data_IF_110160337770
#
_entry.id   IF_110160337770
#
_cell.length_a   1.000
_cell.length_b   1.000
_cell.length_c   1.000
_cell.angle_alpha   90.00
_cell.angle_beta   90.00
_cell.angle_gamma   90.00
#
_symmetry.space_group_name_H-M   'P 1'
#
loop_
_entity.id
_entity.type
_entity.pdbx_description
1 polymer ?
#
# COMPACT_ATOMS: atom_id res chain seq x y z
N UNK A 1 4.54 -18.61 20.34
CA UNK A 1 3.41 -18.75 20.19
C UNK A 1 2.31 -17.93 19.23
N UNK A 2 1.25 -18.56 18.07
CA UNK A 2 0.87 -17.77 16.97
C UNK A 2 0.63 -16.67 17.77
N UNK A 3 0.48 -15.56 17.81
CA UNK A 3 -0.61 -14.23 17.57
C UNK A 3 -2.03 -15.09 16.80
N UNK A 4 -2.91 -15.31 18.13
CA UNK A 4 -4.15 -15.20 17.41
C UNK A 4 -5.05 -13.93 16.72
N UNK A 5 -4.72 -13.26 16.94
CA UNK A 5 -5.03 -12.04 16.46
C UNK A 5 -4.69 -11.65 14.90
N UNK A 6 -3.33 -11.89 14.95
CA UNK A 6 -2.88 -11.68 13.36
C UNK A 6 -3.73 -12.73 12.24
N UNK A 7 -3.75 -14.25 12.81
CA UNK A 7 -4.55 -15.02 11.96
C UNK A 7 -6.33 -14.59 11.41
N UNK A 8 -6.65 -13.70 12.76
CA UNK A 8 -8.15 -13.41 12.72
C UNK A 8 -8.23 -12.13 11.95
N UNK A 9 -6.97 -11.46 11.53
CA UNK A 9 -7.09 -10.53 11.21
C UNK A 9 -6.80 -10.87 8.99
N UNK A 10 -6.02 -12.16 9.08
CA UNK A 10 -5.88 -12.48 8.01
C UNK A 10 -7.40 -13.34 7.31
N UNK A 11 -7.88 -14.02 8.14
CA UNK A 11 -9.25 -14.62 7.73
C UNK A 11 -10.02 -13.01 7.37
N UNK A 12 -10.11 -12.66 8.42
CA UNK A 12 -10.88 -11.04 8.26
C UNK A 12 -10.97 -10.16 6.88
N UNK A 13 -9.29 -10.23 6.43
CA UNK A 13 -9.34 -9.14 5.13
C UNK A 13 -9.81 -10.20 3.91
N UNK A 14 -9.41 -11.32 3.86
CA UNK A 14 -9.66 -12.19 2.73
C UNK A 14 -11.05 -12.86 2.94
N UNK A 15 -12.11 -12.55 3.87
CA UNK A 15 -13.69 -12.93 3.84
C UNK A 15 -14.22 -11.18 3.09
N UNK A 16 -13.45 -10.21 3.93
CA UNK A 16 -14.24 -9.04 2.78
C UNK A 16 -13.86 -8.53 1.70
N UNK A 17 -12.65 -9.03 1.18
CA UNK A 17 -12.20 -9.17 -0.11
C UNK A 17 -13.07 -9.86 -0.94
N UNK A 18 -13.48 -11.25 -0.46
CA UNK A 18 -13.89 -12.22 -1.20
C UNK A 18 -16.03 -11.74 -1.27
N UNK A 19 -16.43 -11.01 -0.19
CA UNK A 19 -17.81 -10.66 -0.27
C UNK A 19 -17.64 -9.16 -1.39
N UNK A 20 -16.76 -7.93 -1.02
CA UNK A 20 -16.67 -7.13 -2.01
C UNK A 20 -16.44 -8.02 -3.65
N UNK A 21 -15.98 -9.05 -3.92
CA UNK A 21 -15.74 -9.23 -5.23
C UNK A 21 -16.98 -10.52 -5.74
N UNK A 22 -18.22 -10.86 -4.93
CA UNK A 22 -19.09 -11.18 -5.27
C UNK A 22 -20.11 -9.90 -5.60
N UNK A 23 -19.98 -9.35 -5.06
CA UNK A 23 -20.72 -7.47 -4.94
C UNK A 23 -20.33 -7.42 -6.49
N UNK A 24 -19.24 -6.94 -6.72
CA UNK A 24 -18.43 -6.68 -8.34
C UNK A 24 -19.15 -7.20 -8.84
N UNK A 25 -19.22 -8.63 -9.04
CA UNK A 25 -19.66 -10.07 -10.05
C UNK A 25 -21.10 -9.66 -10.37
N UNK A 26 -21.86 -9.11 -9.07
CA UNK A 26 -23.28 -8.52 -9.39
C UNK A 26 -23.53 -7.24 -9.88
N UNK A 27 -22.84 -6.44 -10.43
CA UNK A 27 -22.54 -5.12 -11.19
C UNK A 27 -22.90 -4.43 -10.02
N UNK A 28 -23.04 -4.71 -8.91
CA UNK A 28 -23.48 -3.47 -7.56
C UNK A 28 -22.46 -1.81 -7.56
N UNK A 29 -21.57 -2.17 -7.75
CA UNK A 29 -20.16 -1.10 -8.24
C UNK A 29 -20.27 -0.50 -9.17
N UNK A 30 -20.22 1.42 -9.54
CA UNK A 30 -20.09 2.17 -11.11
C UNK A 30 -18.75 2.23 -11.54
N UNK A 31 -17.79 1.68 -9.94
CA UNK A 31 -16.21 2.45 -10.18
C UNK A 31 -15.57 0.80 -10.16
N UNK A 32 -14.20 1.33 -10.77
CA UNK A 32 -13.26 0.01 -10.72
C UNK A 32 -12.64 -0.21 -9.12
N UNK A 33 -12.85 -1.71 -9.31
CA UNK A 33 -12.51 -2.66 -7.93
C UNK A 33 -11.25 -3.21 -7.99
N UNK A 34 -10.07 -2.96 -7.10
CA UNK A 34 -9.01 -3.21 -7.37
C UNK A 34 -8.43 -4.42 -5.87
N UNK A 35 -8.89 -5.42 -6.04
CA UNK A 35 -8.88 -6.51 -4.74
C UNK A 35 -7.26 -6.89 -4.82
N UNK A 36 -7.16 -6.91 -3.47
CA UNK A 36 -5.53 -7.62 -3.20
C UNK A 36 -5.53 -9.01 -2.67
N UNK A 37 -5.90 -9.85 -3.25
CA UNK A 37 -5.86 -11.17 -2.57
C UNK A 37 -4.62 -11.45 -2.54
N UNK A 38 -4.06 -12.22 -1.73
CA UNK A 38 -2.88 -13.08 -1.98
C UNK A 38 -1.80 -12.03 -1.54
N UNK A 39 -2.25 -10.86 -0.57
CA UNK A 39 -1.28 -9.69 -0.13
C UNK A 39 -2.07 -9.26 1.50
N UNK A 40 -2.63 -10.01 1.76
CA UNK A 40 -3.23 -9.92 2.90
C UNK A 40 -2.18 -9.60 4.36
N UNK A 41 -0.54 -10.81 3.92
CA UNK A 41 -0.03 -11.19 4.89
C UNK A 41 0.76 -9.94 5.00
N UNK A 42 1.54 -8.98 3.88
CA UNK A 42 1.92 -7.72 4.00
C UNK A 42 1.32 -6.21 4.62
N UNK A 43 0.18 -7.04 4.19
CA UNK A 43 -1.44 -5.25 4.92
C UNK A 43 -1.18 -5.87 6.39
N UNK A 44 -1.50 -6.86 7.17
CA UNK A 44 -1.51 -7.15 8.72
C UNK A 44 -0.02 -6.62 8.97
N UNK A 45 1.58 -7.45 8.57
CA UNK A 45 2.78 -7.18 9.02
C UNK A 45 2.58 -5.24 9.12
N UNK A 46 2.31 -4.52 7.55
CA UNK A 46 2.51 -3.62 8.08
C UNK A 46 1.53 -2.33 8.93
N UNK A 47 0.50 -3.00 9.55
CA UNK A 47 -0.60 -2.44 10.20
C UNK A 47 -0.10 -2.70 11.29
N UNK A 48 0.71 -4.29 11.71
CA UNK A 48 1.18 -4.37 13.28
C UNK A 48 2.51 -3.32 13.65
N UNK A 49 3.29 -2.96 12.39
CA UNK A 49 4.04 -2.21 12.37
C UNK A 49 4.25 -0.76 13.07
N UNK A 50 2.82 -0.33 12.07
CA UNK A 50 3.26 1.19 11.82
C UNK A 50 2.60 1.95 13.31
N UNK A 51 3.25 3.01 13.66
CA UNK A 51 3.01 3.18 15.00
C UNK A 51 1.80 4.77 14.84
N UNK A 52 1.89 5.54 15.46
CA UNK A 52 1.04 6.75 15.93
C UNK A 52 1.42 7.96 14.83
N UNK A 53 2.64 7.83 14.85
CA UNK A 53 3.07 9.02 13.94
C UNK A 53 3.40 8.83 13.27
N UNK A 54 3.49 7.21 12.34
CA UNK A 54 4.04 6.90 11.16
C UNK A 54 2.52 7.19 9.97
N UNK A 55 3.14 7.14 8.83
CA UNK A 55 2.04 7.51 7.88
C UNK A 55 2.27 6.32 6.59
N UNK A 56 1.13 6.45 5.89
CA UNK A 56 0.72 5.30 5.18
C UNK A 56 0.46 5.90 3.22
N UNK A 57 1.40 6.13 2.42
CA UNK A 57 0.72 6.23 1.18
C UNK A 57 0.52 5.14 0.57
N UNK A 58 -0.90 5.22 -0.48
CA UNK A 58 -1.17 3.61 -1.20
C UNK A 58 -1.49 3.86 -2.40
N UNK A 59 -1.27 3.09 -3.31
CA UNK A 59 -1.84 2.85 -4.25
C UNK A 59 -3.25 2.65 -4.84
N UNK A 60 -3.61 2.65 -5.94
CA UNK A 60 -4.62 2.17 -6.38
C UNK A 60 -5.55 1.05 -5.72
N UNK A 61 -4.26 -0.22 -5.23
CA UNK A 61 -4.53 -1.11 -4.62
C UNK A 61 -4.79 -1.30 -3.33
N UNK A 62 -5.56 -0.42 -2.56
CA UNK A 62 -5.31 0.27 -1.63
C UNK A 62 -6.41 -0.91 -0.34
N UNK A 63 -7.32 -1.75 -0.86
CA UNK A 63 -8.38 -2.24 -0.06
C UNK A 63 -7.87 -2.90 1.08
N UNK A 64 -6.61 -3.52 0.94
CA UNK A 64 -6.53 -4.61 2.43
C UNK A 64 -5.65 -3.56 3.32
N UNK A 65 -5.21 -2.30 3.11
CA UNK A 65 -4.68 -1.80 3.94
C UNK A 65 -5.76 -0.65 4.47
N UNK A 66 -6.76 0.05 3.97
CA UNK A 66 -7.75 0.62 4.38
C UNK A 66 -8.75 -0.60 5.12
N UNK A 67 -8.89 -1.41 5.19
CA UNK A 67 -9.69 -2.40 5.67
C UNK A 67 -9.16 -2.63 7.54
N UNK A 68 -7.95 -2.25 7.11
CA UNK A 68 -7.16 -2.55 8.59
C UNK A 68 -7.21 -1.46 8.87
N UNK A 69 -6.67 -0.25 8.71
CA UNK A 69 -6.85 1.06 9.41
C UNK A 69 -8.38 1.19 9.78
N UNK A 70 -9.11 1.12 8.91
CA UNK A 70 -10.60 1.73 9.27
C UNK A 70 -11.01 0.02 10.69
N UNK A 71 -10.84 -1.36 10.47
CA UNK A 71 -11.71 -1.57 10.98
C UNK A 71 -13.04 -2.04 11.05
N UNK A 72 -13.99 -1.49 9.39
CA UNK A 72 -14.76 -1.48 9.33
C UNK A 72 -14.85 -1.82 7.70
N UNK A 73 -15.50 -3.04 6.98
CA UNK A 73 -15.88 -2.91 5.96
C UNK A 73 -17.04 -2.24 5.54
N UNK A 74 -17.49 -1.89 6.16
CA UNK A 74 -19.47 -1.32 5.75
C UNK A 74 -18.86 0.75 5.74
N UNK A 75 -18.10 1.31 5.94
CA UNK A 75 -17.94 2.43 5.84
C UNK A 75 -16.66 2.39 4.16
N UNK A 76 -16.10 1.41 3.85
CA UNK A 76 -15.11 1.32 2.71
C UNK A 76 -16.21 0.90 1.42
N UNK A 77 -17.26 0.36 1.96
CA UNK A 77 -17.98 -0.71 0.37
C UNK A 77 -19.17 0.68 0.30
N UNK A 78 -19.68 1.37 1.31
CA UNK A 78 -20.25 3.02 1.21
C UNK A 78 -19.96 3.58 0.53
N UNK A 79 -18.41 3.66 0.62
CA UNK A 79 -17.43 5.10 -0.39
C UNK A 79 -17.05 4.23 -1.52
N UNK A 80 -17.53 2.75 -1.95
CA UNK A 80 -17.41 1.64 -3.79
C UNK A 80 -18.96 2.52 -4.10
N UNK A 81 -20.01 2.57 -2.99
CA UNK A 81 -21.28 2.97 -3.51
C UNK A 81 -21.20 4.15 -4.07
N UNK A 82 -20.06 4.77 -3.31
CA UNK A 82 -20.20 6.76 -3.05
C UNK A 82 -20.98 7.12 -2.64
N UNK A 83 -21.16 6.89 -1.61
CA UNK A 83 -22.57 7.11 -0.61
C UNK A 83 -21.97 7.90 0.43
N UNK A 84 -22.82 9.18 0.97
CA UNK A 84 -22.51 10.07 1.58
C UNK A 84 -21.78 9.50 2.71
N UNK A 85 -22.20 8.35 3.81
CA UNK A 85 -22.07 7.82 4.65
C UNK A 85 -20.95 6.48 4.50
N UNK A 86 -19.50 7.30 3.15
CA UNK A 86 -18.42 6.07 2.95
C UNK A 86 -17.17 7.52 3.81
N UNK A 87 -16.19 6.58 3.92
CA UNK A 87 -15.20 7.22 4.51
C UNK A 87 -14.70 8.73 4.38
N UNK A 88 -15.36 8.59 2.49
CA UNK A 88 -14.99 10.12 2.36
C UNK A 88 -15.75 10.76 1.59
N UNK A 89 -17.19 10.54 1.96
CA UNK A 89 -18.32 10.86 1.48
C UNK A 89 -18.93 10.40 0.34
N UNK A 90 -18.07 9.63 -0.05
CA UNK A 90 -18.26 8.90 -1.51
C UNK A 90 -17.67 9.84 -2.42
N UNK A 91 -16.69 10.72 -2.26
CA UNK A 91 -15.97 11.75 -3.22
C UNK A 91 -14.61 10.74 -3.88
N UNK A 92 -13.99 10.11 -3.22
CA UNK A 92 -12.83 9.05 -3.27
C UNK A 92 -13.07 7.77 -4.47
N UNK A 93 -14.13 7.12 -3.89
CA UNK A 93 -13.82 5.75 -4.54
C UNK A 93 -13.44 4.75 -4.08
N UNK A 94 -12.81 3.94 -4.59
CA UNK A 94 -11.56 2.63 -4.66
C UNK A 94 -10.42 3.43 -4.74
N UNK A 95 -10.16 3.57 -5.90
CA UNK A 95 -8.44 3.92 -6.01
C UNK A 95 -7.63 5.12 -5.95
N UNK A 96 -8.32 5.99 -4.76
CA UNK A 96 -7.81 7.30 -4.05
C UNK A 96 -8.50 7.50 -2.99
N UNK A 97 -8.94 6.18 -2.53
CA UNK A 97 -9.39 6.22 -1.29
C UNK A 97 -8.36 6.35 -0.03
N UNK A 98 -7.92 7.69 0.57
CA UNK A 98 -7.32 8.31 1.71
C UNK A 98 -8.09 8.20 2.83
N UNK A 99 -7.57 8.39 4.30
CA UNK A 99 -8.19 8.45 5.34
C UNK A 99 -6.90 9.00 6.52
N UNK A 100 -6.57 10.65 6.39
CA UNK A 100 -5.89 10.85 7.21
C UNK A 100 -5.63 10.62 9.05
N UNK A 101 -7.36 10.73 9.05
CA UNK A 101 -7.48 10.57 10.83
C UNK A 101 -6.78 9.10 11.37
N UNK A 102 -6.75 8.06 9.93
CA UNK A 102 -6.40 6.59 10.29
C UNK A 102 -5.08 6.92 9.90
N UNK A 103 -4.17 7.72 9.16
CA UNK A 103 -2.74 7.83 8.96
C UNK A 103 -2.67 7.37 7.84
N UNK A 104 -3.62 7.18 6.85
CA UNK A 104 -3.53 7.03 5.32
C UNK A 104 -3.69 8.28 4.75
N UNK A 105 -2.26 8.78 4.10
CA UNK A 105 -2.52 10.16 4.27
C UNK A 105 -2.60 10.91 2.50
N UNK A 106 -2.42 9.38 1.47
CA UNK A 106 -2.37 9.76 -0.15
C UNK A 106 -2.57 8.16 -0.35
N UNK A 107 -3.80 8.36 -1.02
CA UNK A 107 -3.64 7.41 -2.33
C UNK A 107 -3.84 7.45 -3.65
N UNK A 108 -2.94 6.85 -4.76
CA UNK A 108 -3.36 7.26 -6.15
C UNK A 108 -3.11 6.14 -7.49
N UNK A 109 -4.44 6.54 -8.08
CA UNK A 109 -4.74 5.84 -9.67
C UNK A 109 -3.22 5.56 -10.88
N UNK A 110 -2.59 6.86 -10.11
CA UNK A 110 -1.41 7.05 -11.26
C UNK A 110 -0.27 6.42 -10.75
N UNK A 111 0.27 5.77 -11.68
CA UNK A 111 1.55 4.71 -11.26
C UNK A 111 2.90 5.34 -11.21
N UNK A 112 3.08 5.11 -9.88
CA UNK A 112 4.76 6.09 -9.39
C UNK A 112 4.45 7.31 -8.77
N UNK A 113 3.04 7.77 -9.16
CA UNK A 113 2.97 9.14 -8.43
C UNK A 113 3.12 9.24 -6.67
N UNK A 114 2.82 7.94 -5.82
CA UNK A 114 3.10 7.81 -4.57
C UNK A 114 4.06 8.40 -4.08
N UNK A 115 5.30 7.55 -4.80
CA UNK A 115 6.60 7.71 -4.04
C UNK A 115 7.35 9.23 -4.11
N UNK A 116 6.80 10.03 -5.09
CA UNK A 116 7.15 11.40 -4.91
C UNK A 116 6.77 11.79 -3.42
N UNK A 117 5.01 11.90 -3.55
CA UNK A 117 4.31 12.26 -2.78
C UNK A 117 4.89 11.87 -0.73
N UNK A 118 5.16 10.67 -0.77
CA UNK A 118 5.84 10.09 0.56
C UNK A 118 7.37 10.43 0.59
N UNK A 119 7.70 10.74 -0.16
CA UNK A 119 9.30 11.26 -0.25
C UNK A 119 8.93 13.17 0.21
N UNK A 120 8.21 13.51 0.01
CA UNK A 120 8.13 14.91 0.16
C UNK A 120 7.32 14.70 1.61
N UNK A 121 6.78 14.25 2.63
CA UNK A 121 6.07 13.58 3.28
C UNK A 121 6.83 13.76 4.69
N UNK A 122 8.17 12.43 3.95
CA UNK A 122 9.10 12.21 4.56
C UNK A 122 10.40 13.38 5.09
N UNK A 123 10.48 14.29 4.09
CA UNK A 123 11.09 15.61 4.15
C UNK A 123 10.05 16.47 4.86
N UNK A 124 9.21 16.48 4.85
CA UNK A 124 8.58 17.32 6.01
C UNK A 124 8.43 17.14 7.22
N UNK A 125 8.29 16.04 7.46
CA UNK A 125 8.52 15.42 9.09
C UNK A 125 9.82 15.75 9.37
N UNK A 126 11.08 15.27 8.78
CA UNK A 126 12.36 15.64 8.43
C UNK A 126 12.67 17.23 8.99
N UNK A 127 12.09 18.31 8.27
CA UNK A 127 12.17 19.60 8.31
C UNK A 127 11.47 20.14 9.87
N UNK A 128 10.26 19.68 10.06
CA UNK A 128 9.64 19.67 11.36
C UNK A 128 9.94 18.82 12.77
N UNK A 129 10.82 18.20 12.46
CA UNK A 129 11.36 17.40 13.24
C UNK A 129 9.82 16.46 14.03
N UNK A 130 9.29 15.82 13.20
CA UNK A 130 8.51 14.95 13.67
C UNK A 130 9.53 13.51 13.82
N UNK A 131 9.27 12.42 14.44
CA UNK A 131 9.63 11.48 14.63
C UNK A 131 8.46 10.33 14.15
N UNK A 132 8.27 10.73 12.79
CA UNK A 132 7.38 9.24 12.43
C UNK A 132 8.40 9.13 11.00
N UNK A 133 7.79 7.26 10.56
CA UNK A 133 8.40 6.87 9.12
C UNK A 133 7.12 7.11 8.51
N UNK A 134 7.39 7.25 7.36
CA UNK A 134 6.51 7.04 6.07
C UNK A 134 6.54 5.91 5.41
N UNK A 135 5.58 4.93 5.45
CA UNK A 135 5.20 3.76 4.74
C UNK A 135 4.62 4.27 3.11
N UNK A 136 5.59 3.79 2.10
CA UNK A 136 4.67 3.88 0.66
C UNK A 136 4.53 2.59 0.16
N UNK A 137 3.60 2.01 -0.19
CA UNK A 137 3.19 0.85 -1.13
C UNK A 137 3.18 1.24 -2.91
N UNK A 138 4.30 0.66 -3.46
CA UNK A 138 3.98 0.58 -4.56
C UNK A 138 4.01 -0.87 -5.50
N UNK A 139 3.94 -0.66 -6.60
CA UNK A 139 3.95 -1.70 -7.12
C UNK A 139 5.11 -2.38 -8.53
N UNK A 140 4.84 -3.70 -8.49
CA UNK A 140 6.35 -4.16 -9.57
C UNK A 140 6.07 -3.35 -11.22
N UNK A 141 4.67 -2.92 -11.33
CA UNK A 141 5.02 -1.64 -12.73
C UNK A 141 5.28 -0.67 -12.28
N UNK A 142 5.11 -0.17 -11.11
CA UNK A 142 5.32 1.40 -11.08
C UNK A 142 6.64 1.60 -10.29
N UNK A 143 7.71 0.65 -10.28
CA UNK A 143 8.81 0.86 -10.02
C UNK A 143 9.66 0.93 -11.58
N UNK A 144 8.87 1.27 -13.04
CA UNK A 144 9.48 1.48 -13.99
C UNK A 144 9.07 2.36 -14.45
N UNK A 145 8.43 3.26 -13.24
CA UNK A 145 8.35 5.19 -13.75
C UNK A 145 9.56 6.13 -13.32
N UNK A 146 9.99 6.41 -13.84
CA UNK A 146 10.90 7.44 -13.42
C UNK A 146 11.15 8.14 -11.86
N UNK A 147 9.96 8.42 -11.39
CA UNK A 147 9.76 9.15 -10.14
C UNK A 147 9.79 7.83 -9.15
N UNK A 148 10.25 6.47 -9.31
CA UNK A 148 10.88 5.82 -8.25
C UNK A 148 12.13 6.11 -8.12
N UNK A 149 12.82 6.30 -8.98
CA UNK A 149 14.05 6.28 -9.52
C UNK A 149 14.58 7.47 -8.48
N UNK A 150 13.91 8.86 -9.16
CA UNK A 150 14.01 9.71 -8.38
C UNK A 150 13.93 9.94 -6.68
N UNK A 151 12.87 9.59 -6.73
CA UNK A 151 12.40 9.18 -5.38
C UNK A 151 13.45 9.47 -3.77
N UNK A 152 13.85 7.33 -4.82
CA UNK A 152 14.62 6.77 -3.82
C UNK A 152 16.19 7.29 -3.65
N UNK A 153 16.51 8.15 -4.78
CA UNK A 153 18.05 9.08 -4.85
C UNK A 153 17.71 10.28 -3.77
N UNK A 154 16.29 10.79 -4.03
CA UNK A 154 16.34 11.74 -3.28
C UNK A 154 16.49 11.61 -1.70
N UNK A 155 15.51 10.63 -1.49
CA UNK A 155 15.28 9.93 -0.22
C UNK A 155 16.82 9.44 0.44
N UNK A 156 17.61 8.91 -0.52
CA UNK A 156 18.57 8.51 -0.06
C UNK A 156 19.61 9.74 0.53
N UNK A 157 19.72 10.68 -0.06
CA UNK A 157 20.40 11.84 -0.55
C UNK A 157 20.41 13.06 1.03
N UNK A 158 19.34 12.51 1.23
CA UNK A 158 18.05 13.68 2.79
C UNK A 158 18.05 12.58 3.65
N UNK A 159 18.69 11.51 3.71
CA UNK A 159 18.59 10.29 4.76
C UNK A 159 16.90 10.62 5.08
N UNK A 160 16.12 10.39 4.78
CA UNK A 160 14.93 10.22 5.12
C UNK A 160 14.10 8.94 5.73
N UNK A 161 13.02 9.14 6.96
CA UNK A 161 12.59 8.01 7.21
C UNK A 161 11.49 7.58 6.55
N UNK A 162 11.89 6.84 5.13
CA UNK A 162 11.20 6.17 4.55
C UNK A 162 11.24 5.12 4.24
N UNK A 163 10.13 3.81 4.07
CA UNK A 163 9.94 2.63 4.23
C UNK A 163 8.90 2.27 2.33
N UNK A 164 10.25 1.81 1.36
CA UNK A 164 9.31 1.61 0.10
C UNK A 164 8.99 0.07 0.12
N UNK A 165 7.48 -0.41 0.02
CA UNK A 165 6.98 -1.56 -0.17
C UNK A 165 6.45 -1.77 -1.84
N UNK A 166 7.59 -2.70 -2.01
CA UNK A 166 7.39 -3.29 -3.32
C UNK A 166 6.66 -4.66 -3.43
N UNK A 167 4.97 -4.14 -3.73
CA UNK A 167 4.18 -5.27 -4.02
C UNK A 167 4.39 -6.02 -5.47
N UNK A 168 4.99 -7.02 -5.69
CA UNK A 168 5.72 -7.76 -6.73
C UNK A 168 4.50 -8.89 -7.21
N UNK A 169 3.66 -8.64 -8.14
CA UNK A 169 2.76 -9.71 -8.39
C UNK A 169 2.85 -10.33 -10.01
N UNK A 170 4.01 -9.41 -10.39
CA UNK A 170 4.38 -9.92 -11.47
C UNK A 170 4.03 -9.23 -12.55
N UNK A 171 2.46 -8.82 -12.52
CA UNK A 171 1.92 -8.43 -13.62
C UNK A 171 1.24 -6.49 -13.26
N UNK A 172 0.94 -6.16 -14.98
CA UNK A 172 0.66 -4.59 -14.55
C UNK A 172 -0.50 -4.48 -15.78
N UNK A 173 -2.16 -4.59 -15.42
CA UNK A 173 -2.93 -5.07 -16.09
C UNK A 173 -3.00 -6.71 -16.56
N UNK A 174 -2.87 -6.24 -17.73
CA UNK A 174 -2.98 -7.87 -18.19
C UNK A 174 -1.68 -8.25 -18.63
N UNK A 175 -0.82 -7.57 -18.61
CA UNK A 175 0.77 -7.61 -19.14
C UNK A 175 1.81 -8.00 -18.09
N UNK A 176 2.41 -9.22 -18.45
CA UNK A 176 3.50 -10.04 -16.75
C UNK A 176 5.03 -8.92 -17.49
N UNK A 177 5.43 -9.01 -16.44
CA UNK A 177 7.22 -8.66 -16.43
C UNK A 177 7.78 -8.57 -17.51
N UNK A 178 7.87 -9.82 -17.89
CA UNK A 178 8.61 -10.48 -18.58
C UNK A 178 8.28 -9.60 -20.36
N UNK A 179 7.39 -9.21 -20.44
CA UNK A 179 6.71 -8.35 -21.41
C UNK A 179 6.69 -7.22 -21.67
N UNK A 180 7.21 -6.40 -20.19
CA UNK A 180 7.68 -5.20 -20.12
C UNK A 180 8.80 -4.77 -20.65
N UNK A 181 9.93 -5.48 -19.76
CA UNK A 181 11.00 -4.72 -19.21
C UNK A 181 11.70 -5.69 -18.91
N UNK A 182 13.30 -5.89 -18.97
CA UNK A 182 14.20 -7.04 -18.10
C UNK A 182 13.97 -6.64 -16.35
N UNK A 183 14.51 -7.73 -16.21
CA UNK A 183 14.66 -7.81 -14.31
C UNK A 183 15.21 -6.67 -13.86
N UNK A 184 14.53 -5.95 -13.08
CA UNK A 184 15.22 -4.92 -12.26
C UNK A 184 15.76 -5.81 -10.65
N UNK A 185 17.21 -5.77 -10.45
CA UNK A 185 18.08 -6.47 -9.41
C UNK A 185 17.83 -5.76 -8.60
N UNK A 186 16.86 -5.54 -7.39
CA UNK A 186 16.21 -5.18 -6.50
C UNK A 186 17.43 -4.30 -5.54
N UNK A 187 17.40 -6.13 -5.23
CA UNK A 187 18.74 -6.32 -3.68
C UNK A 187 20.48 -5.32 -4.83
N UNK A 188 20.60 -5.63 -5.85
CA UNK A 188 22.09 -4.83 -6.24
C UNK A 188 21.47 -3.34 -6.19
N UNK A 189 20.56 -2.65 -6.68
CA UNK A 189 20.00 -1.48 -6.80
C UNK A 189 20.56 -0.91 -5.33
N UNK A 190 19.75 -1.93 -4.33
CA UNK A 190 19.51 -1.37 -2.86
C UNK A 190 21.17 -1.41 -2.42
N UNK A 191 21.98 -2.21 -2.67
CA UNK A 191 23.73 -2.12 -2.52
C UNK A 191 24.48 -1.28 -2.88
N UNK A 192 23.64 -0.58 -4.37
CA UNK A 192 24.84 0.71 -5.07
C UNK A 192 24.51 1.91 -4.58
N UNK A 193 23.27 1.93 -3.81
CA UNK A 193 22.96 3.46 -2.99
C UNK A 193 22.90 2.91 -1.30
N UNK A 194 23.87 1.82 -1.15
CA UNK A 194 23.89 1.43 0.61
C UNK A 194 22.58 1.78 1.11
N UNK A 195 21.01 1.59 0.71
CA UNK A 195 19.73 1.10 1.03
C UNK A 195 19.62 -0.32 2.20
N UNK A 196 18.80 -0.25 2.92
CA UNK A 196 18.41 -1.63 3.84
C UNK A 196 17.17 -2.47 2.40
N UNK A 197 17.41 -3.61 2.29
CA UNK A 197 16.96 -4.29 0.97
C UNK A 197 16.14 -5.70 1.78
N UNK A 198 15.15 -6.22 1.97
CA UNK A 198 14.12 -7.41 2.46
C UNK A 198 13.41 -7.69 1.23
N UNK A 199 13.59 -9.00 0.84
CA UNK A 199 13.09 -9.88 0.04
C UNK A 199 11.73 -11.26 1.09
N UNK A 200 10.47 -10.54 0.91
CA UNK A 200 9.70 -10.78 1.80
C UNK A 200 8.95 -12.08 0.75
N UNK A 201 9.02 -12.83 0.52
CA UNK A 201 8.43 -13.91 -0.02
C UNK A 201 8.28 -15.36 1.08
N UNK A 202 7.52 -15.32 1.75
CA UNK A 202 6.90 -16.59 2.19
C UNK A 202 5.54 -16.21 2.51
N UNK A 203 4.87 -15.39 2.46
CA UNK A 203 3.65 -14.89 2.72
C UNK A 203 3.00 -15.37 4.07
N UNK A 204 4.17 -15.05 4.94
CA UNK A 204 4.26 -15.33 6.16
C UNK A 204 4.11 -14.04 7.02
N UNK A 205 2.82 -12.92 8.02
CA UNK A 205 3.04 -12.12 8.29
C UNK A 205 3.81 -12.03 9.89
N UNK A 206 4.29 -13.19 10.38
CA UNK A 206 4.58 -13.93 11.47
C UNK A 206 6.53 -13.44 11.24
N UNK A 207 6.87 -13.74 10.11
CA UNK A 207 7.95 -13.23 9.31
C UNK A 207 8.69 -11.81 9.13
N UNK A 208 7.37 -11.31 8.46
CA UNK A 208 7.34 -9.62 8.34
C UNK A 208 7.50 -8.93 9.33
N UNK A 209 6.85 -9.30 10.44
CA UNK A 209 6.55 -8.79 11.64
C UNK A 209 8.07 -8.32 12.72
N UNK A 210 8.93 -9.45 11.96
CA UNK A 210 10.03 -9.47 13.28
C UNK A 210 11.06 -8.44 12.34
#
# INVERSE_FOLDING_TARGET
MYDKSVIEQLIWLRLCQVLVNERYKLGEFKIPIHLALGHESVAVAVHRCIKNNDSLVLTHRNIHYNLLRMGSLKEEVNEYYLRESGVANGRLGSMNLANPLKNVLYSSSILGNNLPVATGCALGNKLTNLDGVVFVVTGDGAIEEGAFWESLLFAKSNSLNLIIIVENNRWSLGTRIEERRADILLDKLAASLDIGYYKLSSNDPFEYIT
#
